data_IF_556891357562
#
_entry.id   IF_556891357562
#
_cell.length_a   1.000
_cell.length_b   1.000
_cell.length_c   1.000
_cell.angle_alpha   90.00
_cell.angle_beta   90.00
_cell.angle_gamma   90.00
#
_symmetry.space_group_name_H-M   'P 1'
#
loop_
_entity.id
_entity.type
_entity.pdbx_description
1 polymer ?
#
# COMPACT_ATOMS: atom_id res chain seq x y z
N UNK A 1 -2.60 11.30 9.26
CA UNK A 1 -3.47 9.93 8.86
C UNK A 1 -2.23 10.39 7.47
N UNK A 2 -1.11 9.09 7.23
CA UNK A 2 -0.10 8.99 6.67
C UNK A 2 -0.45 7.76 5.99
N UNK A 3 -0.58 7.84 4.12
CA UNK A 3 -1.73 6.84 3.27
C UNK A 3 -0.33 6.97 2.01
N UNK A 4 -0.18 5.58 1.95
CA UNK A 4 1.23 5.35 0.95
C UNK A 4 0.62 5.03 -0.30
N UNK A 5 0.77 6.15 -1.27
CA UNK A 5 1.05 6.19 -2.84
C UNK A 5 2.20 5.91 -3.70
N UNK A 6 2.09 4.86 -3.96
CA UNK A 6 2.90 3.89 -5.28
C UNK A 6 2.48 4.68 -6.53
N UNK A 7 3.36 4.64 -7.48
CA UNK A 7 2.95 4.49 -8.93
C UNK A 7 4.12 4.14 -9.80
N UNK A 8 4.04 2.82 -10.12
CA UNK A 8 4.86 1.69 -11.11
C UNK A 8 4.01 1.05 -12.11
N UNK A 9 4.79 0.99 -12.91
CA UNK A 9 4.29 0.26 -14.54
C UNK A 9 3.48 -1.33 -14.41
N UNK A 10 4.17 -2.14 -13.14
CA UNK A 10 3.73 -3.37 -12.71
C UNK A 10 3.03 -3.38 -11.29
N UNK A 11 1.42 -3.90 -11.45
CA UNK A 11 0.84 -4.75 -9.91
C UNK A 11 1.86 -5.16 -9.01
N UNK A 12 2.49 -6.05 -9.51
CA UNK A 12 3.35 -6.55 -8.71
C UNK A 12 4.10 -6.22 -7.55
N UNK A 13 5.13 -5.36 -8.10
CA UNK A 13 6.11 -4.30 -7.75
C UNK A 13 4.75 -3.10 -6.58
N UNK A 14 3.95 -2.45 -7.17
CA UNK A 14 3.19 -1.56 -6.74
C UNK A 14 2.40 -2.01 -5.46
N UNK A 15 2.24 -3.29 -5.48
CA UNK A 15 1.87 -4.62 -4.34
C UNK A 15 2.25 -4.35 -2.67
N UNK A 16 4.15 -5.08 -3.71
CA UNK A 16 5.02 -5.33 -2.47
C UNK A 16 5.45 -4.36 -2.22
N UNK A 17 5.67 -2.88 -2.85
CA UNK A 17 6.48 -1.75 -2.13
C UNK A 17 5.44 -1.08 -0.65
N UNK A 18 3.78 -1.05 -1.50
CA UNK A 18 3.06 -0.48 -0.77
C UNK A 18 2.46 -1.46 0.87
N UNK A 19 2.68 -3.00 0.44
CA UNK A 19 3.07 -3.69 1.39
C UNK A 19 4.27 -3.58 2.63
N UNK A 20 5.12 -3.37 1.93
CA UNK A 20 6.50 -2.87 2.69
C UNK A 20 6.26 -1.58 3.75
N UNK A 21 5.21 -0.46 3.06
CA UNK A 21 5.00 0.32 3.54
C UNK A 21 4.04 0.40 4.56
N UNK A 22 2.84 -0.28 4.44
CA UNK A 22 2.11 -1.04 5.34
C UNK A 22 2.79 -1.40 6.66
N UNK A 23 3.88 -2.52 6.83
CA UNK A 23 4.76 -3.03 7.83
C UNK A 23 5.03 -2.28 8.24
N UNK A 24 5.63 -1.00 7.73
CA UNK A 24 6.64 0.06 8.09
C UNK A 24 5.20 0.85 9.28
N UNK A 25 4.34 1.37 8.43
CA UNK A 25 3.22 1.79 9.49
C UNK A 25 2.47 1.23 10.63
N UNK A 26 2.63 -0.48 10.46
CA UNK A 26 2.28 -1.08 11.52
C UNK A 26 3.20 -1.23 12.82
N UNK A 27 4.51 -1.23 12.53
CA UNK A 27 5.42 -1.20 13.07
C UNK A 27 5.60 0.40 13.69
N UNK A 28 5.37 1.22 12.88
CA UNK A 28 5.34 2.91 13.68
C UNK A 28 4.47 2.89 14.25
N UNK A 29 3.34 2.41 14.47
CA UNK A 29 1.92 2.57 15.14
C UNK A 29 0.81 1.34 15.48
N UNK A 30 1.62 0.69 16.75
CA UNK A 30 1.12 -0.72 16.98
C UNK A 30 -0.31 -0.72 16.88
N UNK A 31 -1.08 0.68 17.48
CA UNK A 31 -2.86 0.78 17.55
C UNK A 31 -3.23 0.37 16.15
N UNK A 32 -2.80 0.55 15.35
CA UNK A 32 -2.91 0.87 13.78
C UNK A 32 -3.29 -0.69 13.24
N UNK A 33 -5.11 -0.74 12.80
CA UNK A 33 -5.96 -1.76 12.58
C UNK A 33 -5.26 -2.50 11.13
N UNK A 34 -5.49 -1.18 10.53
CA UNK A 34 -5.42 -1.07 8.67
C UNK A 34 -4.81 0.01 8.09
N UNK A 35 -4.04 -0.18 6.95
CA UNK A 35 -2.95 0.72 6.04
C UNK A 35 -4.23 0.76 5.00
N UNK A 36 -4.68 1.55 4.31
CA UNK A 36 -4.96 1.80 3.05
C UNK A 36 -3.80 2.47 2.20
N UNK A 37 -3.66 2.05 1.24
CA UNK A 37 -2.34 2.64 0.29
C UNK A 37 -3.22 2.57 -1.02
N UNK A 38 -2.99 3.40 -1.96
CA UNK A 38 -3.06 3.56 -3.21
C UNK A 38 -1.93 3.22 -4.08
N UNK A 39 -3.01 2.84 -5.23
CA UNK A 39 -1.64 2.51 -6.41
C UNK A 39 -2.44 2.61 -7.38
N UNK A 40 -1.23 3.56 -8.19
CA UNK A 40 -1.70 3.79 -9.39
C UNK A 40 -0.49 2.99 -11.15
N UNK A 41 -1.41 1.73 -11.59
CA UNK A 41 -0.46 1.49 -12.44
C UNK A 41 -0.70 2.45 -13.65
N UNK A 42 0.73 3.03 -13.78
CA UNK A 42 1.31 4.07 -15.39
C UNK A 42 1.09 2.99 -16.59
N UNK A 43 0.88 1.99 -16.75
CA UNK A 43 1.12 1.03 -17.93
C UNK A 43 -0.31 1.44 -18.61
N UNK A 44 -0.81 0.82 -17.61
CA UNK A 44 -2.61 0.79 -17.98
C UNK A 44 -3.63 2.14 -17.25
N UNK A 45 -3.28 3.10 -17.23
CA UNK A 45 -3.29 4.34 -16.47
C UNK A 45 -4.58 3.96 -15.38
N UNK A 46 -5.00 2.54 -14.58
CA UNK A 46 -5.63 2.29 -13.96
C UNK A 46 -5.12 2.55 -11.79
N UNK A 47 -6.05 2.94 -11.48
CA UNK A 47 -6.17 3.17 -10.10
C UNK A 47 -6.64 2.18 -9.44
N UNK A 48 -6.12 1.49 -7.99
CA UNK A 48 -6.76 0.61 -7.39
C UNK A 48 -6.34 1.09 -6.18
N UNK A 49 -7.09 0.61 -5.20
CA UNK A 49 -7.29 0.93 -3.47
C UNK A 49 -6.32 -0.34 -2.81
N UNK A 50 -5.44 -0.89 -2.00
CA UNK A 50 -4.77 -1.73 -1.40
C UNK A 50 -5.03 -1.41 0.09
N UNK A 51 -5.72 -2.55 0.79
CA UNK A 51 -5.99 -2.19 1.92
C UNK A 51 -5.46 -3.97 2.90
N UNK A 52 -4.19 -3.47 3.35
CA UNK A 52 -3.74 -4.48 4.26
C UNK A 52 -4.62 -3.90 5.98
N UNK A 53 -4.51 -5.11 6.64
CA UNK A 53 -4.52 -6.13 7.68
C UNK A 53 -3.42 -6.29 8.75
N UNK A 54 -3.50 -5.64 9.36
CA UNK A 54 -2.33 -6.41 10.54
C UNK A 54 -2.23 -7.85 10.69
N UNK A 55 -3.32 -8.70 10.50
CA UNK A 55 -3.00 -10.28 10.20
C UNK A 55 -2.93 -10.91 8.93
N UNK A 56 -2.39 -10.18 7.58
CA UNK A 56 -2.50 -10.94 6.39
C UNK A 56 -3.42 -10.09 5.73
#
# INVERSE_FOLDING_TARGET
>A
IAIPVEVKDNWSDLVLQSGIYACCLFSASPLRQFVLGIGYNYEDHTLRFLVYQRGG
#
